data_IF_155241318946
#
_entry.id   IF_155241318946
#
_cell.length_a   1.000
_cell.length_b   1.000
_cell.length_c   1.000
_cell.angle_alpha   90.00
_cell.angle_beta   90.00
_cell.angle_gamma   90.00
#
_symmetry.space_group_name_H-M   'P 1'
#
loop_
_entity.id
_entity.type
_entity.pdbx_description
1 polymer ?
#
# COMPACT_ATOMS: atom_id res chain seq x y z
N UNK A 1 0.52 26.98 5.70
CA UNK A 1 -0.20 26.56 4.53
C UNK A 1 1.21 25.45 3.95
N UNK A 2 1.18 23.92 4.03
CA UNK A 2 1.50 22.99 3.65
C UNK A 2 1.49 22.48 1.86
N UNK A 3 2.40 22.23 1.56
CA UNK A 3 2.32 22.03 0.14
C UNK A 3 1.43 20.71 -0.20
N UNK A 4 0.79 20.30 -1.37
CA UNK A 4 -0.04 19.46 -1.69
C UNK A 4 0.68 17.87 -1.55
N UNK A 5 2.47 17.86 -1.88
CA UNK A 5 2.97 17.47 -1.68
C UNK A 5 3.79 17.16 -0.37
N UNK A 6 3.66 17.71 0.47
CA UNK A 6 4.21 17.75 2.09
C UNK A 6 3.02 16.76 3.22
N UNK A 7 1.83 17.33 2.45
CA UNK A 7 0.24 16.65 3.20
C UNK A 7 0.42 14.96 3.03
N UNK A 8 0.95 14.39 1.39
CA UNK A 8 0.61 13.23 1.46
C UNK A 8 2.15 12.49 1.88
N UNK A 9 3.54 13.09 2.07
CA UNK A 9 4.41 12.47 2.70
C UNK A 9 3.85 12.40 3.93
N UNK A 10 3.74 13.08 4.78
CA UNK A 10 3.06 13.44 5.98
C UNK A 10 2.35 12.10 6.34
N UNK A 11 1.11 11.92 5.36
CA UNK A 11 0.29 10.79 5.66
C UNK A 11 1.05 9.16 5.30
N UNK A 12 1.67 9.31 4.42
CA UNK A 12 2.59 8.46 4.25
C UNK A 12 3.45 7.90 5.53
N UNK A 13 4.13 8.32 6.36
CA UNK A 13 4.90 8.67 7.46
C UNK A 13 4.10 8.43 8.35
N UNK A 14 2.68 8.78 8.45
CA UNK A 14 2.01 8.21 9.87
C UNK A 14 1.67 6.81 9.40
N UNK A 15 1.36 6.12 8.09
CA UNK A 15 1.16 5.11 8.04
C UNK A 15 1.83 3.82 8.32
N UNK A 16 3.31 4.48 7.81
CA UNK A 16 4.21 3.81 8.16
C UNK A 16 4.85 3.56 9.21
N UNK A 17 4.64 4.49 10.44
CA UNK A 17 4.71 4.19 11.85
C UNK A 17 3.67 3.23 12.56
N UNK A 18 2.62 3.61 11.83
CA UNK A 18 1.27 2.81 12.71
C UNK A 18 2.14 1.45 11.89
N UNK A 19 2.15 1.01 11.03
CA UNK A 19 2.75 -0.73 10.40
C UNK A 19 3.63 -1.44 10.84
N UNK A 20 4.58 -0.13 11.56
CA UNK A 20 6.30 0.04 12.01
C UNK A 20 5.62 -1.13 13.42
N UNK A 21 4.66 -0.38 13.83
CA UNK A 21 4.50 -0.78 15.16
C UNK A 21 3.53 -1.91 15.69
N UNK A 22 2.30 -2.14 14.64
CA UNK A 22 1.46 -2.69 14.68
C UNK A 22 1.40 -3.76 13.86
N UNK A 23 1.62 -4.02 12.77
CA UNK A 23 1.49 -4.89 11.67
C UNK A 23 3.28 -4.64 11.26
N UNK A 24 4.41 -5.39 11.95
CA UNK A 24 5.37 -5.48 11.46
C UNK A 24 6.06 -6.35 10.17
N UNK A 25 4.88 -7.43 10.16
CA UNK A 25 4.99 -8.59 9.40
C UNK A 25 4.51 -7.98 7.71
N UNK A 26 3.93 -7.09 7.72
CA UNK A 26 3.32 -6.17 6.72
C UNK A 26 4.55 -5.48 5.83
N UNK A 27 4.67 -6.02 4.23
CA UNK A 27 5.32 -5.37 3.55
C UNK A 27 5.60 -3.94 3.20
N UNK A 28 6.66 -3.14 3.58
CA UNK A 28 6.33 -1.36 3.65
C UNK A 28 6.10 -1.14 2.01
N UNK A 29 6.58 -1.87 1.26
CA UNK A 29 6.53 -1.85 -0.43
C UNK A 29 4.91 -2.17 -0.63
N UNK A 30 4.13 -2.56 0.11
CA UNK A 30 2.88 -3.31 -0.73
C UNK A 30 2.17 -1.69 -0.28
N UNK A 31 2.23 -1.36 1.44
CA UNK A 31 1.60 -0.47 1.75
C UNK A 31 1.86 0.75 0.86
N UNK A 32 3.28 1.28 0.50
CA UNK A 32 3.33 2.83 -0.16
C UNK A 32 2.73 2.11 -1.29
N UNK A 33 2.51 0.83 -2.04
CA UNK A 33 2.17 0.73 -3.23
C UNK A 33 -0.03 0.73 -3.53
N UNK A 34 -0.31 0.34 -2.75
CA UNK A 34 -2.14 0.53 -2.07
C UNK A 34 -1.70 2.00 -1.89
N UNK A 35 -1.20 2.63 -1.10
CA UNK A 35 -1.17 4.30 -0.90
C UNK A 35 -0.96 5.21 -2.01
N UNK A 36 -0.35 5.29 -2.76
CA UNK A 36 0.01 5.84 -4.32
C UNK A 36 -1.39 5.13 -4.84
N UNK A 37 -1.84 4.23 -5.52
CA UNK A 37 -2.84 3.68 -5.63
C UNK A 37 -3.76 4.12 -5.38
N UNK A 38 -4.42 4.46 -3.78
CA UNK A 38 -5.41 5.35 -3.29
C UNK A 38 -6.05 6.54 -3.60
N UNK A 39 -4.41 7.06 -3.75
CA UNK A 39 -4.04 8.82 -3.60
C UNK A 39 -4.11 8.89 -5.50
N UNK A 40 -3.86 7.93 -6.53
CA UNK A 40 -3.75 8.38 -7.95
C UNK A 40 -5.38 8.69 -8.15
N UNK A 41 -6.19 7.47 -7.74
CA UNK A 41 -7.55 7.04 -7.97
C UNK A 41 -8.03 8.09 -6.86
N UNK A 42 -8.09 9.09 -6.12
CA UNK A 42 -9.13 9.53 -5.31
C UNK A 42 -10.08 10.05 -5.67
N UNK A 43 -10.61 10.17 -7.06
CA UNK A 43 -11.55 10.63 -7.53
C UNK A 43 -12.72 9.18 -8.03
N UNK A 44 -11.69 8.37 -8.44
CA UNK A 44 -12.67 6.87 -8.70
C UNK A 44 -12.24 5.68 -8.14
N UNK A 45 -12.97 5.67 -6.87
CA UNK A 45 -12.97 4.96 -5.97
C UNK A 45 -13.04 3.36 -6.18
N UNK A 46 -13.86 3.09 -7.47
CA UNK A 46 -14.12 1.86 -8.25
C UNK A 46 -12.74 1.51 -8.36
N UNK A 47 -12.14 2.06 -9.68
CA UNK A 47 -10.76 1.73 -9.78
C UNK A 47 -9.55 2.24 -8.83
N UNK A 48 -9.81 2.68 -7.96
CA UNK A 48 -8.86 2.93 -6.79
C UNK A 48 -8.76 1.00 -5.96
N UNK A 49 -10.07 1.11 -5.92
CA UNK A 49 -10.46 -0.65 -4.89
C UNK A 49 -9.89 -1.88 -5.95
N UNK A 50 -10.32 -1.58 -7.32
CA UNK A 50 -9.89 -2.64 -8.33
C UNK A 50 -8.74 -3.14 -8.48
N UNK A 51 -7.67 -1.39 -8.34
CA UNK A 51 -6.07 -1.65 -8.09
C UNK A 51 -5.64 -2.57 -6.93
N UNK A 52 -6.18 -1.88 -5.87
CA UNK A 52 -5.49 -1.89 -5.25
C UNK A 52 -5.77 -3.85 -4.51
N UNK A 53 -7.34 -4.62 -5.16
CA UNK A 53 -7.53 -5.77 -5.38
C UNK A 53 -6.13 -6.60 -6.14
N UNK A 54 -5.97 -5.71 -6.88
CA UNK A 54 -4.60 -6.46 -7.92
C UNK A 54 -3.20 -6.62 -7.64
N UNK A 55 -3.13 -5.32 -6.51
CA UNK A 55 -1.86 -5.54 -5.75
C UNK A 55 -1.66 -6.58 -5.18
N UNK A 56 -2.33 -6.44 -4.13
CA UNK A 56 -2.42 -7.27 -2.86
C UNK A 56 -2.42 -8.88 -3.54
N UNK A 57 -3.11 -9.15 -4.87
CA UNK A 57 -3.21 -10.61 -5.28
C UNK A 57 -1.79 -10.80 -5.53
N UNK A 58 -1.54 -9.97 -6.55
CA UNK A 58 0.19 -9.57 -7.20
C UNK A 58 1.07 -9.97 -5.52
N UNK A 59 0.89 -9.49 -4.60
CA UNK A 59 2.29 -9.65 -3.33
C UNK A 59 1.64 -11.12 -2.71
N UNK A 60 0.22 -11.60 -3.06
CA UNK A 60 0.28 -12.72 -2.48
C UNK A 60 1.20 -13.71 -3.18
N UNK A 61 0.44 -13.78 -4.15
CA UNK A 61 0.66 -14.61 -5.05
C UNK A 61 2.13 -15.00 -5.18
N UNK A 62 3.06 -13.69 -4.62
CA UNK A 62 4.33 -14.46 -5.07
C UNK A 62 5.46 -14.72 -3.73
N UNK A 63 4.85 -14.21 -2.43
CA UNK A 63 4.69 -15.05 -1.01
C UNK A 63 4.11 -16.20 -0.85
N UNK A 64 2.85 -16.56 -1.34
CA UNK A 64 2.21 -17.77 -1.29
C UNK A 64 3.00 -18.89 -2.22
N UNK A 65 3.34 -18.76 -3.61
CA UNK A 65 3.94 -19.14 -4.25
C UNK A 65 5.59 -19.70 -3.94
N UNK A 66 6.38 -19.20 -3.19
CA UNK A 66 7.62 -19.27 -2.67
C UNK A 66 8.22 -20.14 -1.68
N UNK A 67 6.38 -20.93 -0.89
CA UNK A 67 6.36 -21.98 -0.33
C UNK A 67 6.23 -23.48 -0.79
N UNK A 68 5.95 -23.24 -2.10
CA UNK A 68 6.05 -24.99 -2.80
C UNK A 68 7.23 -25.41 -3.49
N UNK A 69 8.29 -25.33 -2.91
CA UNK A 69 9.66 -25.79 -3.70
C UNK A 69 10.34 -26.01 -2.34
N UNK A 70 10.12 -27.08 -1.27
CA UNK A 70 11.25 -27.90 -0.89
C UNK A 70 10.64 -28.67 -0.24
#
# INVERSE_FOLDING_TARGET
MTKPGEETADLLATVEEIRARDFADIDPKLVSEILATQHQFAEDRAEARKRTDQIINRWAARHLGSGASH
#
